data_IF_092231770369
#
_entry.id   IF_092231770369
#
_cell.length_a   1.000
_cell.length_b   1.000
_cell.length_c   1.000
_cell.angle_alpha   90.00
_cell.angle_beta   90.00
_cell.angle_gamma   90.00
#
_symmetry.space_group_name_H-M   'P 1'
#
loop_
_entity.id
_entity.type
_entity.pdbx_description
1 polymer ?
#
# COMPACT_ATOMS: atom_id res chain seq x y z
N UNK A 1 11.88 1.36 -26.07
CA UNK A 1 10.58 1.69 -25.61
C UNK A 1 9.42 1.11 -25.19
N UNK A 2 9.31 -0.29 -25.34
CA UNK A 2 8.20 -1.13 -25.06
C UNK A 2 8.57 -0.98 -23.31
N UNK A 3 9.01 -1.40 -23.02
CA UNK A 3 9.55 -1.73 -21.89
C UNK A 3 9.18 -0.60 -20.40
N UNK A 4 9.92 0.93 -20.73
CA UNK A 4 9.29 1.99 -20.00
C UNK A 4 7.89 2.26 -20.17
N UNK A 5 7.10 1.88 -21.40
CA UNK A 5 5.86 2.05 -21.95
C UNK A 5 4.97 1.13 -20.79
N UNK A 6 5.40 0.01 -20.81
CA UNK A 6 4.43 -1.25 -20.15
C UNK A 6 4.74 -0.67 -18.34
N UNK A 7 5.38 -0.12 -18.22
CA UNK A 7 6.00 0.48 -16.46
C UNK A 7 5.33 1.04 -16.34
N UNK A 8 5.38 2.20 -17.27
CA UNK A 8 4.55 3.47 -16.97
C UNK A 8 3.25 2.79 -17.07
N UNK A 9 2.48 2.53 -17.59
CA UNK A 9 1.18 2.04 -17.82
C UNK A 9 0.65 0.86 -16.69
N UNK A 10 1.77 -0.08 -15.95
CA UNK A 10 1.49 -0.51 -15.11
C UNK A 10 1.39 0.38 -13.86
N UNK A 11 2.51 0.73 -13.32
CA UNK A 11 2.28 1.88 -12.74
C UNK A 11 1.12 2.69 -12.37
N UNK A 12 0.70 3.32 -13.52
CA UNK A 12 -0.43 4.06 -13.33
C UNK A 12 -1.59 3.50 -13.23
N UNK A 13 -1.96 2.37 -13.32
CA UNK A 13 -3.03 1.60 -13.47
C UNK A 13 -3.58 0.76 -11.89
N UNK A 14 -1.92 0.81 -11.48
CA UNK A 14 -2.33 0.35 -10.21
C UNK A 14 -2.69 1.99 -8.95
N UNK A 15 -1.70 2.79 -9.74
CA UNK A 15 -1.86 3.94 -8.64
C UNK A 15 -3.45 4.56 -9.07
N UNK A 16 -4.24 4.27 -10.03
CA UNK A 16 -5.44 4.61 -10.60
C UNK A 16 -6.48 4.30 -9.17
N UNK A 17 -5.98 2.89 -9.36
CA UNK A 17 -7.33 1.91 -8.66
C UNK A 17 -6.85 2.32 -6.82
N UNK A 18 -5.91 2.37 -6.54
CA UNK A 18 -5.40 2.42 -5.09
C UNK A 18 -5.78 4.23 -4.84
N UNK A 19 -5.62 4.85 -5.97
CA UNK A 19 -6.30 6.27 -5.39
C UNK A 19 -7.51 6.26 -5.13
N UNK A 20 -8.39 5.61 -6.18
CA UNK A 20 -9.86 5.61 -6.48
C UNK A 20 -10.04 5.12 -5.28
N UNK A 21 -9.81 3.97 -4.28
CA UNK A 21 -10.26 3.51 -3.75
C UNK A 21 -10.10 4.11 -2.18
N UNK A 22 -8.70 4.92 -1.70
CA UNK A 22 -8.63 5.50 -1.04
C UNK A 22 -9.50 6.99 -0.90
N UNK A 23 -9.54 7.52 -2.17
CA UNK A 23 -10.42 8.96 -1.94
C UNK A 23 -12.05 8.55 -1.57
N UNK A 24 -12.49 7.37 -1.92
CA UNK A 24 -13.62 6.72 -1.77
C UNK A 24 -13.58 6.37 -0.13
N UNK A 25 -12.60 5.71 0.29
CA UNK A 25 -12.82 5.68 1.83
C UNK A 25 -12.54 6.89 2.83
N UNK A 26 -11.56 7.80 2.03
CA UNK A 26 -11.91 9.10 3.11
C UNK A 26 -12.89 10.41 2.64
N UNK A 27 -13.45 9.50 1.73
CA UNK A 27 -14.99 10.48 1.24
C UNK A 27 -16.21 9.97 2.26
N UNK A 28 -16.12 8.59 2.52
CA UNK A 28 -17.19 7.85 3.43
C UNK A 28 -16.98 8.29 4.81
N UNK A 29 -15.88 8.47 5.49
CA UNK A 29 -15.06 8.69 6.93
C UNK A 29 -15.16 10.45 7.08
N UNK A 30 -15.36 10.97 5.93
CA UNK A 30 -15.85 12.57 6.18
C UNK A 30 -17.04 12.37 6.46
N UNK A 31 -18.06 11.83 5.86
CA UNK A 31 -19.25 11.41 6.22
C UNK A 31 -19.88 10.92 7.66
N UNK A 32 -19.44 9.98 7.75
CA UNK A 32 -19.58 9.19 9.12
C UNK A 32 -18.86 9.68 10.23
N UNK A 33 -18.09 10.37 9.91
CA UNK A 33 -17.11 11.05 11.36
C UNK A 33 -16.83 12.39 11.23
N UNK A 34 -16.70 12.82 10.28
CA UNK A 34 -16.87 14.40 10.70
C UNK A 34 -17.41 15.45 12.04
N UNK A 35 -17.26 15.74 12.61
CA UNK A 35 -17.12 16.50 14.35
C UNK A 35 -16.67 17.66 14.35
N UNK A 36 -16.01 17.92 13.22
CA UNK A 36 -14.78 19.03 13.69
C UNK A 36 -15.42 20.18 12.22
N UNK A 37 -14.11 20.75 12.02
CA UNK A 37 -14.11 21.96 10.55
C UNK A 37 -13.90 21.00 9.29
N UNK A 38 -14.66 21.01 8.66
CA UNK A 38 -14.81 20.25 7.27
C UNK A 38 -13.65 20.34 6.49
N UNK A 39 -13.21 22.52 6.55
CA UNK A 39 -11.64 22.27 5.63
C UNK A 39 -10.94 21.69 6.20
N UNK A 40 -10.70 21.36 7.45
CA UNK A 40 -9.39 20.55 8.16
C UNK A 40 -9.40 19.14 7.67
N UNK A 41 -10.73 18.63 8.08
CA UNK A 41 -11.03 16.82 7.91
C UNK A 41 -10.83 17.04 6.26
N UNK A 42 -11.22 17.69 5.60
CA UNK A 42 -10.90 17.67 3.57
C UNK A 42 -9.36 17.46 3.79
N UNK A 43 -9.06 18.56 4.10
CA UNK A 43 -7.02 18.78 3.88
C UNK A 43 -6.45 17.67 4.53
N UNK A 44 -6.95 16.85 5.57
CA UNK A 44 -6.71 15.40 6.08
C UNK A 44 -7.06 14.61 5.55
N UNK A 45 -8.21 14.11 4.74
CA UNK A 45 -8.18 13.17 3.81
C UNK A 45 -7.47 13.37 2.54
N UNK A 46 -7.18 14.33 1.91
CA UNK A 46 -6.25 14.31 0.84
C UNK A 46 -4.79 14.31 0.91
N UNK A 47 -4.52 14.56 2.40
CA UNK A 47 -3.14 14.09 2.96
C UNK A 47 -3.34 12.61 3.06
N UNK A 48 -4.03 11.77 3.88
CA UNK A 48 -3.55 10.50 3.59
C UNK A 48 -4.04 9.92 2.45
N UNK A 49 -4.71 10.09 1.45
CA UNK A 49 -4.84 9.70 -0.13
C UNK A 49 -3.82 10.11 -0.86
N UNK A 50 -2.89 10.78 -0.74
CA UNK A 50 -1.82 11.40 -1.65
C UNK A 50 -0.33 10.64 -0.49
N UNK A 51 -0.65 10.29 0.45
CA UNK A 51 0.21 9.49 1.10
C UNK A 51 0.21 7.51 0.66
N UNK A 52 -1.31 7.32 0.84
CA UNK A 52 -1.61 5.98 -0.16
C UNK A 52 -0.85 6.24 -1.32
N UNK A 53 -1.26 7.16 -1.88
CA UNK A 53 -0.67 7.03 -3.26
C UNK A 53 0.56 6.48 -3.56
N UNK A 54 1.57 7.15 -2.74
CA UNK A 54 2.87 7.23 -2.97
C UNK A 54 3.55 6.38 -2.34
N UNK A 55 3.13 5.41 -1.16
CA UNK A 55 3.11 4.16 -1.23
C UNK A 55 2.81 2.76 -2.25
N UNK A 56 1.45 3.22 -2.89
CA UNK A 56 1.47 2.22 -4.09
C UNK A 56 2.08 2.20 -5.24
N UNK A 57 2.74 3.51 -5.66
CA UNK A 57 3.47 3.90 -6.85
C UNK A 57 4.60 3.70 -6.30
N UNK A 58 5.07 3.76 -5.20
CA UNK A 58 6.52 2.84 -4.85
C UNK A 58 6.68 1.18 -5.11
N UNK A 59 5.12 0.69 -4.16
CA UNK A 59 5.27 -0.85 -4.42
C UNK A 59 5.27 -1.31 -5.71
N UNK A 60 4.30 -0.77 -6.66
CA UNK A 60 3.86 -1.24 -8.20
C UNK A 60 5.10 -1.34 -8.57
N UNK A 61 5.84 0.32 -8.62
CA UNK A 61 7.53 0.18 -9.10
C UNK A 61 8.32 -0.94 -8.69
N UNK A 62 8.29 -0.89 -7.52
CA UNK A 62 9.21 -2.17 -7.81
C UNK A 62 8.99 -3.12 -7.53
N UNK A 63 7.83 -3.93 -7.52
CA UNK A 63 7.30 -5.08 -7.96
C UNK A 63 7.92 -5.66 -9.46
N UNK A 64 7.30 -4.36 -10.19
CA UNK A 64 7.69 -4.63 -11.79
C UNK A 64 9.37 -4.67 -12.31
N UNK A 65 9.80 -4.04 -11.65
CA UNK A 65 11.42 -4.32 -11.30
C UNK A 65 11.68 -5.91 -10.68
N UNK A 66 11.09 -6.40 -9.88
CA UNK A 66 11.75 -7.40 -9.31
C UNK A 66 11.31 -8.28 -10.63
N UNK A 67 10.03 -8.22 -11.14
CA UNK A 67 9.38 -9.05 -11.98
C UNK A 67 10.18 -8.80 -13.25
N UNK A 68 10.56 -7.98 -14.04
CA UNK A 68 11.65 -8.16 -15.09
C UNK A 68 12.47 -8.47 -14.93
N UNK A 69 13.35 -8.70 -13.75
CA UNK A 69 14.50 -9.40 -13.50
C UNK A 69 14.66 -10.88 -13.33
N UNK A 70 13.43 -11.09 -13.51
CA UNK A 70 12.86 -12.76 -13.00
C UNK A 70 13.44 -13.13 -11.90
N UNK A 71 12.91 -12.01 -10.78
CA UNK A 71 12.58 -12.93 -9.33
C UNK A 71 11.56 -13.48 -9.19
N UNK A 72 12.10 -14.43 -7.95
CA UNK A 72 11.03 -15.40 -7.47
C UNK A 72 10.28 -14.87 -7.18
N UNK A 73 8.78 -15.72 -7.64
CA UNK A 73 7.17 -15.29 -7.83
C UNK A 73 7.09 -15.31 -6.66
N UNK A 74 7.43 -16.30 -5.65
CA UNK A 74 7.34 -16.34 -4.27
C UNK A 74 7.79 -15.53 -3.06
N UNK A 75 8.96 -14.88 -3.55
CA UNK A 75 9.82 -13.78 -2.54
C UNK A 75 9.22 -12.57 -2.77
N UNK A 76 8.90 -12.25 -4.09
CA UNK A 76 8.65 -10.84 -4.62
C UNK A 76 7.80 -9.93 -4.27
N UNK A 77 6.74 -10.67 -3.73
CA UNK A 77 5.87 -9.23 -2.97
C UNK A 77 6.36 -8.93 -1.66
N UNK A 78 6.79 -10.17 -1.20
CA UNK A 78 7.42 -9.85 -0.04
C UNK A 78 8.48 -8.98 0.19
N UNK A 79 9.81 -8.83 -0.85
CA UNK A 79 10.78 -8.40 -0.73
C UNK A 79 10.45 -6.63 -1.48
N UNK A 80 9.18 -6.42 -2.29
CA UNK A 80 8.12 -5.38 -2.51
C UNK A 80 7.90 -4.44 -1.74
N UNK A 81 7.33 -4.97 -0.70
CA UNK A 81 6.96 -5.08 0.80
C UNK A 81 7.76 -4.13 1.51
N UNK A 82 9.00 -5.14 1.72
CA UNK A 82 10.22 -4.14 2.60
C UNK A 82 10.74 -3.39 1.73
N UNK A 83 10.98 -3.51 0.63
CA UNK A 83 11.55 -2.20 -0.02
C UNK A 83 10.68 -0.89 0.00
N UNK A 84 9.54 -1.29 -0.12
CA UNK A 84 8.89 0.31 -0.02
C UNK A 84 8.40 0.70 0.87
N UNK A 85 8.14 -0.11 2.16
CA UNK A 85 8.50 -0.04 3.65
C UNK A 85 9.83 0.65 4.32
N UNK A 86 10.92 0.25 3.70
CA UNK A 86 12.30 0.91 3.67
C UNK A 86 12.04 2.05 3.48
N UNK A 87 11.83 2.68 2.17
CA UNK A 87 12.12 3.88 1.54
C UNK A 87 11.66 4.73 1.96
N UNK A 88 10.12 4.39 2.76
CA UNK A 88 8.90 5.00 3.39
C UNK A 88 9.68 5.29 4.86
N UNK A 89 10.26 4.53 5.46
CA UNK A 89 10.41 4.84 6.77
C UNK A 89 11.99 5.35 7.10
N UNK A 90 12.91 5.86 5.71
CA UNK A 90 13.91 6.56 5.75
C UNK A 90 14.05 7.82 6.17
N UNK A 91 12.94 8.67 6.19
CA UNK A 91 11.99 9.69 6.83
C UNK A 91 12.55 10.08 8.06
N UNK A 92 11.92 8.90 8.73
CA UNK A 92 12.33 9.05 10.33
C UNK A 92 13.50 8.42 10.86
N UNK A 93 14.44 8.26 10.26
CA UNK A 93 16.01 7.43 10.30
C UNK A 93 15.86 5.90 10.01
N UNK A 94 17.37 5.81 9.52
CA UNK A 94 17.67 4.11 9.15
C UNK A 94 17.21 3.41 9.77
N UNK A 95 17.34 2.96 11.16
CA UNK A 95 16.82 1.97 12.17
C UNK A 95 15.25 2.23 12.15
N UNK A 96 14.56 3.20 12.37
CA UNK A 96 13.35 3.35 11.84
C UNK A 96 12.67 2.49 10.50
N UNK A 97 13.50 2.69 9.56
CA UNK A 97 12.83 2.33 8.27
C UNK A 97 13.42 0.64 8.40
N UNK A 98 14.09 0.03 8.53
CA UNK A 98 14.57 -1.78 9.10
C UNK A 98 13.31 -1.85 9.78
N UNK A 99 13.18 -1.47 10.79
CA UNK A 99 11.87 -1.82 11.79
C UNK A 99 10.75 -1.81 11.10
N UNK A 100 10.44 -0.73 10.52
CA UNK A 100 9.50 -0.89 9.13
C UNK A 100 9.17 -1.85 8.41
N UNK A 101 10.43 -1.97 7.63
CA UNK A 101 10.29 -3.06 6.44
C UNK A 101 10.11 -4.34 7.68
N UNK A 102 11.06 -4.53 8.43
CA UNK A 102 10.14 -5.79 9.28
C UNK A 102 8.96 -6.10 9.70
N UNK A 103 8.21 -5.09 10.27
CA UNK A 103 6.95 -5.48 10.93
C UNK A 103 5.89 -5.71 9.47
N UNK A 104 6.24 -4.84 8.09
CA UNK A 104 5.14 -4.98 7.25
C UNK A 104 5.22 -6.00 6.37
N UNK A 105 6.61 -7.21 6.77
CA UNK A 105 6.10 -8.12 6.24
C UNK A 105 5.49 -9.32 7.54
N UNK A 106 6.03 -9.21 8.65
CA UNK A 106 5.27 -9.95 9.43
C UNK A 106 3.35 -9.71 9.67
N UNK A 107 3.33 -8.33 9.46
CA UNK A 107 1.91 -8.02 9.31
C UNK A 107 1.11 -8.91 8.17
N UNK A 108 1.70 -8.86 6.94
CA UNK A 108 1.58 -9.64 5.47
C UNK A 108 1.20 -10.96 6.33
N UNK A 109 1.99 -11.97 6.66
CA UNK A 109 2.10 -12.63 7.35
C UNK A 109 0.88 -13.26 8.07
N UNK A 110 0.83 -12.46 9.10
CA UNK A 110 -0.50 -12.33 10.14
C UNK A 110 -1.91 -12.14 9.25
N UNK A 111 -2.06 -10.94 8.21
CA UNK A 111 -2.88 -11.05 7.78
C UNK A 111 -3.41 -12.16 6.83
N UNK A 112 -2.51 -12.39 5.78
CA UNK A 112 -2.78 -13.70 5.17
C UNK A 112 -3.77 -15.20 6.03
N UNK A 113 -3.09 -15.07 7.36
CA UNK A 113 -3.48 -16.37 8.29
C UNK A 113 -4.80 -15.58 8.77
N UNK A 114 -5.30 -14.72 9.12
CA UNK A 114 -6.12 -14.54 9.82
C UNK A 114 -7.30 -14.48 8.53
N UNK A 115 -7.18 -13.78 7.21
CA UNK A 115 -8.12 -13.80 6.76
C UNK A 115 -9.05 -14.92 6.42
N UNK A 116 -8.04 -16.04 6.11
CA UNK A 116 -9.07 -17.34 6.02
C UNK A 116 -9.74 -17.88 7.22
N UNK A 117 -9.12 -17.48 8.38
CA UNK A 117 -9.84 -17.92 9.45
C UNK A 117 -11.28 -17.02 9.81
N UNK A 118 -11.72 -15.57 9.32
CA UNK A 118 -11.99 -14.86 9.65
C UNK A 118 -13.68 -15.64 8.38
N UNK A 119 -13.42 -16.16 7.48
CA UNK A 119 -13.67 -16.12 6.52
C UNK A 119 -14.08 -17.62 7.14
N UNK A 120 -13.56 -18.76 7.61
CA UNK A 120 -14.30 -20.02 7.80
C UNK A 120 -15.08 -20.04 9.47
N UNK A 121 -14.75 -18.60 10.14
CA UNK A 121 -15.35 -18.21 11.44
C UNK A 121 -16.90 -18.04 10.86
N UNK A 122 -16.94 -17.31 9.78
CA UNK A 122 -18.26 -17.09 9.26
C UNK A 122 -19.06 -17.89 8.39
N UNK A 123 -18.42 -19.08 7.73
CA UNK A 123 -18.90 -20.40 6.83
C UNK A 123 -19.31 -21.17 8.31
N UNK A 124 -19.30 -21.42 9.85
CA UNK A 124 -19.69 -22.10 10.65
C UNK A 124 -20.94 -21.57 11.47
N UNK A 125 -21.16 -20.67 10.51
CA UNK A 125 -22.59 -20.14 11.49
C UNK A 125 -24.03 -20.13 10.59
#
# INVERSE_FOLDING_TARGET
MAFVFDFYRNVVDDTKSSFINSAVTSSFNLITESVGNFFMDCHKSIKETIENVQYQVIYSSVTYLLKFISFNSSFRDNVALFITSVIIGLRNGTWFALKNGFMAILLQKVYNILDPMIILSKLIK
#
